data_IF_079163148409
#
_entry.id   IF_079163148409
#
_cell.length_a   1.000
_cell.length_b   1.000
_cell.length_c   1.000
_cell.angle_alpha   90.00
_cell.angle_beta   90.00
_cell.angle_gamma   90.00
#
_symmetry.space_group_name_H-M   'P 1'
#
loop_
_entity.id
_entity.type
_entity.pdbx_description
1 polymer ?
#
# COMPACT_ATOMS: atom_id res chain seq x y z
N UNK A 1 21.02 -1.56 61.40
CA UNK A 1 20.71 -0.78 59.87
C UNK A 1 20.12 -2.10 59.42
N UNK A 2 18.46 -1.60 59.04
CA UNK A 2 17.96 -2.38 58.25
C UNK A 2 17.62 -2.56 56.95
N UNK A 3 18.53 -3.10 56.21
CA UNK A 3 19.11 -3.68 54.75
C UNK A 3 17.30 -4.01 54.26
N UNK A 4 16.60 -2.84 52.81
CA UNK A 4 15.73 -3.24 52.62
C UNK A 4 16.24 -3.90 51.60
N UNK A 5 15.74 -5.31 51.41
CA UNK A 5 15.80 -5.89 49.59
C UNK A 5 14.47 -5.74 48.73
N UNK A 6 15.07 -5.64 47.99
CA UNK A 6 14.21 -5.16 46.36
C UNK A 6 13.74 -5.94 45.90
N UNK A 7 12.74 -7.14 45.85
CA UNK A 7 12.43 -8.09 45.69
C UNK A 7 11.87 -7.70 43.97
N UNK A 8 12.22 -7.70 42.98
CA UNK A 8 11.84 -7.60 41.45
C UNK A 8 11.41 -8.80 40.91
N UNK A 9 9.89 -9.58 41.15
CA UNK A 9 9.63 -10.62 40.60
C UNK A 9 9.20 -10.53 39.19
N UNK A 10 9.84 -11.11 38.09
CA UNK A 10 9.39 -10.85 37.10
C UNK A 10 8.49 -11.93 36.55
N UNK A 11 6.80 -11.83 36.61
CA UNK A 11 6.01 -12.71 36.68
C UNK A 11 5.86 -12.56 34.74
N UNK A 12 6.61 -13.84 34.28
CA UNK A 12 6.12 -14.47 33.45
C UNK A 12 5.03 -15.08 32.62
N UNK A 13 3.62 -14.54 32.04
CA UNK A 13 2.93 -14.63 31.71
C UNK A 13 2.73 -15.58 30.80
N UNK A 14 2.64 -17.35 30.92
CA UNK A 14 2.88 -17.65 29.97
C UNK A 14 1.47 -18.16 28.86
N UNK A 15 0.86 -16.86 28.69
CA UNK A 15 -0.04 -17.11 27.20
C UNK A 15 0.32 -15.81 26.50
N UNK A 16 0.69 -16.40 25.13
CA UNK A 16 1.00 -15.35 24.24
C UNK A 16 0.26 -14.32 24.14
N UNK A 17 0.04 -12.93 24.89
CA UNK A 17 -0.60 -11.41 24.43
C UNK A 17 -0.34 -11.52 23.13
N UNK A 18 -1.71 -11.09 21.98
CA UNK A 18 -1.62 -10.81 21.21
C UNK A 18 -1.18 -9.01 21.60
N UNK A 19 -0.11 -8.92 21.71
CA UNK A 19 0.10 -7.48 21.80
C UNK A 19 0.21 -6.88 19.62
N UNK A 20 -0.83 -6.39 20.13
CA UNK A 20 -1.49 -5.33 18.93
C UNK A 20 -0.35 -4.44 18.99
N UNK A 21 0.34 -3.96 18.08
CA UNK A 21 1.34 -2.91 17.87
C UNK A 21 0.56 -1.67 17.53
N UNK A 22 0.10 -1.04 18.25
CA UNK A 22 -0.53 0.50 17.98
C UNK A 22 0.41 1.24 18.04
N UNK A 23 1.47 1.10 18.48
CA UNK A 23 2.72 2.53 18.50
C UNK A 23 3.37 2.06 16.61
N UNK A 24 3.06 0.93 15.73
CA UNK A 24 3.52 0.90 14.62
C UNK A 24 2.33 1.92 13.90
N UNK A 25 1.09 1.47 14.08
CA UNK A 25 -0.15 2.41 13.36
C UNK A 25 0.72 4.11 13.25
N UNK A 26 0.85 4.77 14.57
CA UNK A 26 1.29 5.75 14.83
C UNK A 26 2.34 6.05 14.35
N UNK A 27 3.69 5.12 14.07
CA UNK A 27 4.53 5.61 13.32
C UNK A 27 4.43 6.59 12.14
N UNK A 28 5.70 6.83 11.48
CA UNK A 28 6.13 7.65 10.30
C UNK A 28 5.67 6.57 9.08
N UNK A 29 6.00 4.80 9.05
CA UNK A 29 6.19 4.16 8.61
C UNK A 29 5.22 3.55 8.34
N UNK A 30 3.86 3.47 9.75
CA UNK A 30 2.81 2.60 10.02
C UNK A 30 1.60 3.57 8.39
N UNK A 31 1.66 5.15 9.60
CA UNK A 31 1.14 6.22 8.71
C UNK A 31 1.48 6.13 7.20
N UNK A 32 2.80 5.84 6.37
CA UNK A 32 2.70 5.82 4.94
C UNK A 32 2.01 5.04 4.73
N UNK A 33 1.79 3.50 5.14
CA UNK A 33 1.42 2.19 4.59
C UNK A 33 -0.10 2.22 4.62
N UNK A 34 -0.56 3.21 5.64
CA UNK A 34 -1.90 3.10 5.73
C UNK A 34 -2.24 4.21 4.79
N UNK A 35 -1.69 5.27 4.26
CA UNK A 35 -2.07 5.76 3.24
C UNK A 35 -1.93 5.66 1.67
N UNK A 36 -0.57 4.30 1.85
CA UNK A 36 -0.57 4.10 0.60
C UNK A 36 -1.84 3.13 0.16
N UNK A 37 -2.38 2.15 1.42
CA UNK A 37 -3.59 1.35 1.24
C UNK A 37 -4.40 1.73 1.00
N UNK A 38 -5.16 3.16 1.45
CA UNK A 38 -6.24 3.80 1.47
C UNK A 38 -5.75 4.66 -0.04
N UNK A 39 -5.15 4.87 -0.68
CA UNK A 39 -4.74 5.21 -2.10
C UNK A 39 -4.87 4.30 -3.14
N UNK A 40 -4.68 3.35 -2.43
CA UNK A 40 -4.45 2.20 -3.95
C UNK A 40 -5.66 1.40 -4.05
N UNK A 41 -6.91 1.81 -2.44
CA UNK A 41 -7.94 1.31 -2.54
C UNK A 41 -9.40 2.21 -3.17
N UNK A 42 -9.02 3.36 -3.11
CA UNK A 42 -9.39 4.30 -3.61
C UNK A 42 -9.52 3.81 -5.72
N UNK A 43 -8.36 3.78 -5.43
CA UNK A 43 -7.65 3.58 -7.60
C UNK A 43 -8.89 2.48 -7.51
N UNK A 44 -8.74 1.52 -6.91
CA UNK A 44 -9.31 0.20 -7.18
C UNK A 44 -11.04 0.33 -7.29
N UNK A 45 -11.07 0.96 -6.24
CA UNK A 45 -12.69 1.13 -6.10
C UNK A 45 -13.24 1.94 -7.70
N UNK A 46 -12.33 2.89 -7.27
CA UNK A 46 -13.01 4.20 -8.76
C UNK A 46 -12.97 3.25 -9.61
N UNK A 47 -12.16 2.12 -10.48
CA UNK A 47 -11.95 1.67 -11.44
C UNK A 47 -12.58 0.60 -11.74
N UNK A 48 -13.11 -0.39 -10.35
CA UNK A 48 -14.01 -1.83 -10.40
C UNK A 48 -15.75 -0.87 -10.76
N UNK A 49 -15.77 -0.17 -9.67
CA UNK A 49 -17.05 0.68 -10.06
C UNK A 49 -17.66 1.36 -12.06
N UNK A 50 -16.72 1.83 -12.10
CA UNK A 50 -16.74 2.51 -13.59
C UNK A 50 -16.55 1.16 -14.45
N UNK A 51 -16.05 0.10 -14.49
CA UNK A 51 -15.77 -1.09 -15.26
C UNK A 51 -16.98 -2.03 -15.05
N UNK A 52 -18.03 -1.97 -13.79
CA UNK A 52 -19.45 -2.73 -13.49
C UNK A 52 -20.14 -1.69 -14.13
N UNK A 53 -20.64 -0.60 -13.95
CA UNK A 53 -21.55 0.35 -14.98
C UNK A 53 -21.77 0.08 -16.38
N UNK A 54 -20.40 -0.08 -17.13
CA UNK A 54 -20.25 -0.27 -18.26
C UNK A 54 -21.52 -1.70 -18.80
N UNK A 55 -22.41 -2.38 -17.66
CA UNK A 55 -22.76 -3.51 -17.76
C UNK A 55 -22.29 -4.53 -19.32
N UNK A 56 -20.58 -4.70 -19.32
CA UNK A 56 -19.92 -5.74 -19.75
C UNK A 56 -20.30 -7.30 -19.49
N UNK A 57 -21.92 -7.80 -20.08
CA UNK A 57 -21.96 -8.95 -19.37
C UNK A 57 -20.77 -9.68 -20.20
N UNK A 58 -19.81 -9.34 -21.23
CA UNK A 58 -18.80 -10.16 -21.89
C UNK A 58 -17.77 -9.42 -21.32
N UNK A 59 -16.86 -10.65 -21.45
CA UNK A 59 -15.38 -10.03 -20.85
C UNK A 59 -14.16 -9.30 -21.66
N UNK A 60 -14.50 -8.25 -22.15
CA UNK A 60 -14.17 -7.96 -23.18
C UNK A 60 -13.73 -6.30 -22.65
N UNK A 61 -12.81 -6.52 -21.55
CA UNK A 61 -12.33 -5.15 -21.13
C UNK A 61 -10.97 -5.10 -21.71
N UNK A 62 -10.81 -3.93 -22.18
CA UNK A 62 -9.94 -2.94 -22.85
C UNK A 62 -8.27 -3.32 -22.14
N UNK A 63 -7.27 -4.06 -22.93
CA UNK A 63 -6.24 -4.38 -21.82
C UNK A 63 -5.49 -3.39 -20.97
N UNK A 64 -5.66 -2.17 -21.28
CA UNK A 64 -4.58 -1.17 -20.47
C UNK A 64 -5.58 -0.83 -19.45
N UNK A 65 -7.15 -0.91 -19.23
CA UNK A 65 -7.78 -1.02 -17.75
C UNK A 65 -7.54 -2.19 -17.34
N UNK A 66 -7.29 -3.73 -17.64
CA UNK A 66 -7.05 -4.64 -16.97
C UNK A 66 -5.61 -4.55 -16.42
N UNK A 67 -4.88 -4.11 -17.09
CA UNK A 67 -3.57 -4.04 -16.62
C UNK A 67 -3.43 -3.06 -15.31
N UNK A 68 -4.18 -2.05 -15.05
CA UNK A 68 -4.63 -1.14 -14.19
C UNK A 68 -4.91 -1.75 -12.96
N UNK A 69 -5.92 -2.69 -13.05
CA UNK A 69 -6.86 -3.27 -12.24
C UNK A 69 -6.10 -4.36 -11.66
N UNK A 70 -5.00 -5.23 -11.96
CA UNK A 70 -4.58 -6.19 -11.84
C UNK A 70 -3.04 -6.05 -10.81
N UNK A 71 -2.65 -4.44 -11.56
CA UNK A 71 -1.19 -3.59 -10.74
C UNK A 71 -1.79 -3.04 -9.72
N UNK A 72 -2.89 -2.43 -9.61
CA UNK A 72 -3.50 -2.11 -8.25
C UNK A 72 -3.94 -2.87 -7.39
N UNK A 73 -4.69 -3.99 -7.81
CA UNK A 73 -4.92 -5.01 -6.75
C UNK A 73 -3.65 -5.47 -6.73
N UNK A 74 -2.82 -6.05 -6.76
CA UNK A 74 -1.87 -6.48 -6.77
C UNK A 74 -0.53 -5.84 -5.78
N UNK A 75 -0.68 -5.04 -5.99
CA UNK A 75 0.12 -3.90 -5.55
C UNK A 75 -0.98 -3.64 -3.97
N UNK A 76 -2.00 -3.42 -4.09
CA UNK A 76 -2.98 -2.97 -3.09
C UNK A 76 -2.90 -4.33 -1.95
N UNK A 77 -3.15 -5.90 -2.50
CA UNK A 77 -3.38 -6.73 -1.49
C UNK A 77 -1.47 -6.98 -0.71
N UNK A 78 -0.59 -7.25 -1.35
CA UNK A 78 1.07 -7.08 -0.85
C UNK A 78 0.85 -6.26 0.19
N UNK A 79 0.49 -4.50 0.14
CA UNK A 79 1.16 -3.47 0.84
C UNK A 79 -0.11 -3.99 2.24
N UNK A 80 -1.80 -4.37 1.86
CA UNK A 80 -2.39 -4.74 2.83
C UNK A 80 -1.70 -5.82 3.86
N UNK A 81 -1.50 -6.90 3.04
CA UNK A 81 -1.06 -8.26 3.82
C UNK A 81 0.53 -7.56 4.61
N UNK A 82 1.58 -6.98 4.48
CA UNK A 82 2.52 -6.80 5.13
C UNK A 82 2.20 -5.80 6.11
N UNK A 83 0.67 -4.45 6.08
CA UNK A 83 0.39 -4.03 7.11
C UNK A 83 -0.21 -4.50 8.32
N UNK A 84 -0.83 -5.73 7.58
CA UNK A 84 -1.70 -6.91 8.75
C UNK A 84 -0.60 -7.87 9.55
N UNK A 85 0.34 -8.07 8.75
CA UNK A 85 2.07 -8.85 9.35
C UNK A 85 2.36 -7.90 10.32
N UNK A 86 2.60 -6.75 10.14
CA UNK A 86 3.59 -5.62 10.51
C UNK A 86 2.53 -5.52 12.32
N UNK A 87 0.85 -4.84 11.80
CA UNK A 87 0.17 -5.24 12.90
C UNK A 87 0.08 -6.09 13.90
N UNK A 88 0.35 -7.29 13.78
CA UNK A 88 0.23 -8.77 14.46
C UNK A 88 1.29 -8.61 15.23
N UNK A 89 2.46 -8.49 14.97
CA UNK A 89 3.79 -8.87 15.76
C UNK A 89 4.71 -7.85 15.71
N UNK A 90 5.28 -7.82 17.22
CA UNK A 90 5.84 -6.72 17.75
C UNK A 90 7.50 -7.46 16.82
N UNK A 91 7.34 -8.54 17.22
CA UNK A 91 8.75 -9.35 16.43
C UNK A 91 9.37 -8.98 15.28
N UNK A 92 7.82 -9.39 14.52
CA UNK A 92 7.84 -9.49 13.19
C UNK A 92 8.18 -8.29 12.26
N UNK A 93 7.37 -7.13 13.17
CA UNK A 93 7.79 -5.84 12.84
C UNK A 93 9.10 -5.23 12.71
N UNK A 94 10.17 -5.72 13.90
CA UNK A 94 11.65 -5.25 13.46
C UNK A 94 12.48 -6.06 12.33
N UNK A 95 12.24 -6.66 12.30
CA UNK A 95 12.47 -8.17 11.29
C UNK A 95 12.47 -8.08 9.62
N UNK A 96 11.06 -7.40 9.47
CA UNK A 96 10.27 -7.40 8.34
C UNK A 96 11.14 -5.84 7.93
N UNK A 97 10.95 -4.69 8.38
CA UNK A 97 11.30 -3.28 8.22
C UNK A 97 12.68 -2.99 8.09
N UNK A 98 13.60 -4.60 8.73
CA UNK A 98 15.53 -4.65 8.34
C UNK A 98 15.40 -5.82 6.75
N UNK A 99 14.42 -6.25 6.13
CA UNK A 99 14.85 -6.58 4.87
C UNK A 99 14.49 -5.95 3.73
N UNK A 100 15.58 -6.51 2.95
CA UNK A 100 15.80 -5.27 1.62
C UNK A 100 14.48 -5.93 0.77
N UNK A 101 13.96 -6.86 0.89
CA UNK A 101 12.21 -7.24 0.50
C UNK A 101 11.42 -5.71 0.51
N UNK A 102 11.48 -5.07 1.98
CA UNK A 102 10.86 -4.13 1.62
C UNK A 102 10.67 -3.02 1.24
N UNK A 103 12.61 -2.48 0.67
CA UNK A 103 12.61 -1.61 -0.37
C UNK A 103 12.16 -2.31 -1.72
N UNK A 104 12.78 -3.29 -1.86
CA UNK A 104 12.57 -3.72 -3.31
C UNK A 104 10.81 -3.85 -3.63
N UNK A 105 10.22 -4.26 -2.51
CA UNK A 105 8.51 -4.03 -2.88
C UNK A 105 8.26 -3.05 -2.95
N UNK A 106 8.76 -1.48 -2.45
CA UNK A 106 8.39 -0.58 -2.52
C UNK A 106 8.94 0.06 -3.70
N UNK A 107 9.84 -0.19 -3.99
CA UNK A 107 10.72 0.63 -5.54
C UNK A 107 9.56 -0.17 -6.42
N UNK A 108 9.55 -1.72 -6.55
CA UNK A 108 8.53 -2.20 -7.96
C UNK A 108 7.57 -1.85 -7.45
N UNK A 109 6.70 -1.44 -6.65
CA UNK A 109 5.16 -1.06 -6.22
C UNK A 109 5.19 0.59 -6.90
N UNK A 110 6.14 1.36 -6.52
CA UNK A 110 6.32 2.57 -7.51
C UNK A 110 6.61 2.32 -8.98
N UNK A 111 7.65 1.53 -9.28
CA UNK A 111 7.45 1.35 -10.94
C UNK A 111 5.85 0.61 -11.34
N UNK A 112 5.51 0.36 -10.62
CA UNK A 112 4.38 -0.50 -11.36
C UNK A 112 3.19 0.46 -11.53
N UNK A 113 3.04 1.37 -10.08
CA UNK A 113 1.93 2.31 -10.02
C UNK A 113 2.13 3.35 -11.04
N UNK A 114 3.34 3.78 -11.09
CA UNK A 114 3.93 4.89 -12.58
C UNK A 114 3.60 4.26 -13.81
N UNK A 115 4.57 3.07 -13.97
CA UNK A 115 3.71 2.65 -15.25
C UNK A 115 2.32 2.44 -15.70
N UNK A 116 1.46 2.11 -14.80
CA UNK A 116 0.29 1.63 -15.22
C UNK A 116 -0.97 3.05 -14.64
N UNK A 117 -0.17 4.04 -13.95
CA UNK A 117 -1.24 5.70 -14.00
C UNK A 117 -0.76 6.01 -15.41
N UNK A 118 0.71 6.25 -16.02
CA UNK A 118 1.01 6.64 -17.28
C UNK A 118 0.33 6.09 -18.51
N UNK A 119 0.55 4.71 -18.16
CA UNK A 119 -0.67 4.17 -19.56
C UNK A 119 -2.25 4.56 -19.34
N UNK A 120 -2.50 4.34 -18.29
CA UNK A 120 -4.07 4.56 -18.15
C UNK A 120 -4.16 5.85 -18.72
N UNK A 121 -3.44 6.88 -18.04
CA UNK A 121 -3.51 8.39 -18.55
C UNK A 121 -3.44 8.54 -19.89
N UNK A 122 -2.45 8.59 -21.10
CA UNK A 122 -2.32 8.33 -22.44
C UNK A 122 -3.21 7.64 -22.83
N UNK A 123 -4.03 6.57 -22.92
CA UNK A 123 -4.91 5.82 -23.20
C UNK A 123 -6.47 6.81 -22.90
N UNK A 124 -6.12 6.78 -21.99
CA UNK A 124 -7.54 8.23 -21.91
C UNK A 124 -7.37 9.51 -22.63
N UNK A 125 -6.59 10.11 -22.89
CA UNK A 125 -6.39 10.72 -23.31
C UNK A 125 -6.26 11.19 -24.89
N UNK A 126 -5.68 10.18 -25.38
CA UNK A 126 -6.03 9.36 -27.06
C UNK A 126 -7.63 9.46 -27.20
N UNK A 127 -8.23 8.31 -26.36
CA UNK A 127 -9.50 8.00 -26.45
C UNK A 127 -10.59 9.27 -25.89
N UNK A 128 -10.02 10.81 -26.19
CA UNK A 128 -10.77 11.66 -25.32
C UNK A 128 -12.38 11.47 -25.97
N UNK A 129 -12.13 12.27 -27.14
CA UNK A 129 -13.26 11.88 -28.33
C UNK A 129 -14.87 10.75 -28.29
N UNK A 130 -14.17 9.69 -27.36
CA UNK A 130 -14.65 8.28 -27.09
C UNK A 130 -15.82 8.06 -26.09
N UNK A 131 -15.37 9.14 -25.09
CA UNK A 131 -15.89 8.77 -23.36
C UNK A 131 -16.88 9.90 -23.30
N UNK A 132 -18.16 9.49 -22.41
CA UNK A 132 -18.77 10.44 -22.09
C UNK A 132 -17.90 11.32 -20.87
N UNK A 133 -18.12 12.46 -20.85
CA UNK A 133 -17.33 13.41 -20.14
C UNK A 133 -17.08 13.04 -18.51
N UNK A 134 -17.75 12.31 -17.75
CA UNK A 134 -18.22 11.80 -16.78
C UNK A 134 -16.88 10.65 -16.48
N UNK A 135 -17.09 9.36 -17.54
CA UNK A 135 -16.28 8.29 -17.74
C UNK A 135 -14.29 8.79 -17.80
N UNK A 136 -14.20 9.99 -18.59
CA UNK A 136 -13.02 10.36 -19.08
C UNK A 136 -12.64 11.19 -17.67
N UNK A 137 -13.23 12.03 -16.84
CA UNK A 137 -12.64 12.49 -15.83
C UNK A 137 -12.52 11.74 -14.38
N UNK A 138 -13.05 9.94 -14.53
CA UNK A 138 -12.76 9.26 -13.33
C UNK A 138 -11.79 8.58 -14.03
N UNK A 139 -11.62 7.92 -14.80
CA UNK A 139 -10.32 7.39 -15.39
C UNK A 139 -9.01 8.55 -14.74
N UNK A 140 -9.02 9.60 -15.64
CA UNK A 140 -8.10 10.89 -15.02
C UNK A 140 -7.72 10.46 -13.59
N UNK A 141 -8.91 10.47 -12.72
CA UNK A 141 -8.82 10.61 -11.81
C UNK A 141 -7.90 9.62 -10.51
N UNK A 142 -8.46 8.41 -11.21
CA UNK A 142 -7.59 7.07 -10.97
C UNK A 142 -6.69 6.95 -11.64
N UNK A 143 -6.07 7.53 -12.74
CA UNK A 143 -4.89 7.79 -12.81
C UNK A 143 -3.75 8.66 -12.30
N UNK A 144 -4.39 9.81 -11.84
CA UNK A 144 -3.50 10.73 -11.04
C UNK A 144 -3.40 9.91 -9.64
N UNK A 145 -4.65 9.50 -9.17
CA UNK A 145 -4.41 8.80 -7.49
C UNK A 145 -3.33 7.47 -7.39
N UNK A 146 -3.19 7.05 -8.62
CA UNK A 146 -1.95 6.09 -9.16
C UNK A 146 -0.53 6.63 -9.19
N UNK A 147 -0.26 7.54 -9.62
CA UNK A 147 0.98 8.48 -9.62
C UNK A 147 1.29 8.94 -8.66
N UNK A 148 0.25 9.78 -7.65
CA UNK A 148 0.42 10.08 -6.31
C UNK A 148 0.68 8.54 -5.54
N UNK A 149 0.22 8.21 -5.29
CA UNK A 149 0.04 6.66 -4.97
C UNK A 149 1.86 5.70 -5.29
N UNK A 150 2.02 5.51 -6.55
CA UNK A 150 3.56 5.60 -6.76
C UNK A 150 4.61 6.62 -5.69
N UNK A 151 4.34 7.96 -5.82
CA UNK A 151 5.25 8.81 -5.06
C UNK A 151 4.96 8.48 -3.68
N UNK A 152 4.03 7.60 -3.02
CA UNK A 152 3.89 7.73 -1.64
C UNK A 152 5.20 5.93 -1.19
N UNK A 153 5.03 5.15 -2.23
CA UNK A 153 5.60 3.92 -2.29
C UNK A 153 7.47 4.75 -2.58
N UNK A 154 7.51 5.27 -3.05
CA UNK A 154 8.71 6.45 -3.38
C UNK A 154 9.37 6.69 -2.52
N UNK A 155 8.92 7.25 -1.33
CA UNK A 155 8.99 7.92 -0.63
C UNK A 155 9.36 7.36 0.88
N UNK A 156 8.07 6.16 1.07
CA UNK A 156 8.68 4.47 1.65
C UNK A 156 9.66 4.18 1.39
N UNK A 157 9.97 3.77 -0.08
CA UNK A 157 11.42 3.36 -0.36
C UNK A 157 12.55 4.21 0.27
N UNK A 158 12.72 5.57 0.10
CA UNK A 158 13.87 6.14 0.36
C UNK A 158 13.91 6.40 2.35
N UNK A 159 12.74 6.27 2.95
CA UNK A 159 13.01 6.36 4.58
C UNK A 159 13.26 4.73 4.60
N UNK A 160 13.09 3.56 4.35
CA UNK A 160 13.32 2.23 4.82
C UNK A 160 14.81 1.90 4.48
N UNK A 161 15.35 3.09 3.12
CA UNK A 161 16.63 2.70 2.72
C UNK A 161 17.44 3.37 3.67
N UNK A 162 17.31 4.47 4.00
CA UNK A 162 17.49 5.40 5.41
C UNK A 162 18.08 4.69 6.84
N UNK A 163 16.87 4.39 6.69
CA UNK A 163 17.00 3.13 8.08
C UNK A 163 17.96 2.03 7.80
N UNK A 164 17.84 1.45 6.87
CA UNK A 164 18.78 0.34 6.44
C UNK A 164 20.18 0.54 6.71
N UNK A 165 20.32 2.15 5.85
CA UNK A 165 22.04 2.97 5.86
C UNK A 165 22.76 3.31 7.60
N UNK A 166 21.76 3.32 8.10
CA UNK A 166 21.81 3.86 9.84
C UNK A 166 21.91 2.54 10.84
N UNK A 167 21.82 1.05 10.47
CA UNK A 167 22.14 0.13 11.30
C UNK A 167 23.01 -0.93 11.05
#
# INVERSE_FOLDING_TARGET
MSHTVTITRTTTTSGSPIIINTGYGCGVHGILKILQTVFGGICLGLMLHYTSSKGYSNFHMPGHEMYFLLTAFGCLLCTFLLLVASCWSFTSSSLLARTSFEILFHLVACALYMAAGITLLTKTLDNKRLYSDEHYNARIAAAVFAIMNGCLYLVGAFMSFRIFRQG
#
